data_IF_745546415874
#
_entry.id   IF_745546415874
#
_cell.length_a   1.000
_cell.length_b   1.000
_cell.length_c   1.000
_cell.angle_alpha   90.00
_cell.angle_beta   90.00
_cell.angle_gamma   90.00
#
_symmetry.space_group_name_H-M   'P 1'
#
loop_
_entity.id
_entity.type
_entity.pdbx_description
1 polymer ?
#
# COMPACT_ATOMS: atom_id res chain seq x y z
N UNK A 1 -2.39 17.33 9.60
CA UNK A 1 -2.16 15.91 9.71
C UNK A 1 -2.40 15.07 8.30
N UNK A 2 -2.07 14.85 7.65
CA UNK A 2 -2.22 14.18 6.15
C UNK A 2 -2.20 12.68 6.63
N UNK A 3 -3.73 12.11 6.24
CA UNK A 3 -3.60 10.87 6.29
C UNK A 3 -3.58 10.12 4.75
N UNK A 4 -3.02 8.37 5.53
CA UNK A 4 -3.27 7.67 3.89
C UNK A 4 -4.49 7.79 2.99
N UNK A 5 -5.54 7.88 3.85
CA UNK A 5 -6.84 7.92 3.01
C UNK A 5 -6.88 9.52 2.56
N UNK A 6 -6.62 10.37 2.89
CA UNK A 6 -6.73 12.15 2.27
C UNK A 6 -5.57 12.36 1.16
N UNK A 7 -4.63 11.60 1.55
CA UNK A 7 -3.50 11.21 0.29
C UNK A 7 -4.37 10.51 -1.20
N UNK A 8 -5.01 9.50 -1.00
CA UNK A 8 -5.81 8.68 -1.62
C UNK A 8 -6.95 9.66 -2.51
N UNK A 9 -7.50 9.82 -2.25
CA UNK A 9 -8.98 10.86 -2.20
C UNK A 9 -8.36 12.16 -2.80
N UNK A 10 -6.40 12.61 -3.10
CA UNK A 10 -6.33 13.73 -4.09
C UNK A 10 -5.10 13.39 -5.04
N UNK A 11 -5.18 11.86 -5.35
CA UNK A 11 -4.50 11.10 -6.05
C UNK A 11 -5.05 9.70 -6.67
N UNK A 12 -6.27 9.92 -7.50
CA UNK A 12 -7.50 9.20 -7.55
C UNK A 12 -6.71 7.46 -8.27
N UNK A 13 -5.33 7.71 -8.95
CA UNK A 13 -4.66 6.53 -9.67
C UNK A 13 -4.02 6.18 -8.98
N UNK A 14 -3.86 6.08 -8.07
CA UNK A 14 -2.91 5.32 -6.96
C UNK A 14 -3.43 4.34 -6.60
N UNK A 15 -2.97 3.12 -6.15
CA UNK A 15 -3.78 1.77 -6.02
C UNK A 15 -3.74 1.84 -4.23
N UNK A 16 -4.55 2.25 -3.88
CA UNK A 16 -4.88 2.48 -2.41
C UNK A 16 -4.95 1.33 -1.57
N UNK A 17 -4.30 0.49 -0.31
CA UNK A 17 -5.30 -0.02 0.03
C UNK A 17 -4.82 -0.61 1.36
N UNK A 18 -6.01 -0.37 2.12
CA UNK A 18 -5.77 -0.74 3.91
C UNK A 18 -5.81 -2.50 4.34
N UNK A 19 -4.85 -2.39 5.19
CA UNK A 19 -4.66 -4.21 5.41
C UNK A 19 -5.03 -3.80 7.09
N UNK A 20 -6.27 -4.55 7.30
CA UNK A 20 -7.31 -4.47 8.43
C UNK A 20 -6.53 -4.80 9.77
N UNK A 21 -5.84 -6.22 9.38
CA UNK A 21 -4.88 -6.74 10.59
C UNK A 21 -3.42 -6.42 10.98
N UNK A 22 -3.33 -5.20 10.53
CA UNK A 22 -1.83 -4.54 10.77
C UNK A 22 -1.66 -3.44 10.91
N UNK A 23 -0.74 -2.90 12.12
CA UNK A 23 -0.23 -1.65 12.69
C UNK A 23 0.39 -0.59 11.57
N UNK A 24 1.59 -0.49 12.52
CA UNK A 24 2.46 0.57 11.53
C UNK A 24 3.57 -0.16 11.17
N UNK A 25 4.07 -0.96 11.47
CA UNK A 25 5.67 -1.84 10.90
C UNK A 25 5.10 -2.41 9.90
N UNK A 26 6.21 -2.29 8.51
CA UNK A 26 6.10 -2.68 7.76
C UNK A 26 6.33 -3.99 7.41
N UNK A 27 6.91 -4.98 8.81
CA UNK A 27 7.28 -6.64 8.58
C UNK A 27 5.57 -7.30 9.14
N UNK A 28 5.03 -6.32 9.52
CA UNK A 28 3.91 -7.17 9.75
C UNK A 28 3.26 -8.00 8.46
N UNK A 29 2.83 -9.14 8.79
CA UNK A 29 2.40 -10.14 7.40
C UNK A 29 1.74 -9.52 6.51
N UNK A 30 0.68 -8.68 6.60
CA UNK A 30 -0.46 -7.98 5.52
C UNK A 30 0.65 -7.39 5.17
N UNK A 31 1.55 -6.03 5.92
CA UNK A 31 1.88 -4.81 5.24
C UNK A 31 3.18 -5.64 4.21
N UNK A 32 3.60 -6.49 4.55
CA UNK A 32 4.97 -7.67 3.91
C UNK A 32 4.40 -7.81 2.27
N UNK A 33 3.25 -8.64 2.56
CA UNK A 33 2.54 -9.59 1.27
C UNK A 33 2.30 -8.04 0.27
N UNK A 34 1.65 -7.36 0.75
CA UNK A 34 0.86 -5.91 0.04
C UNK A 34 2.53 -5.33 -0.65
N UNK A 35 3.71 -5.00 0.36
CA UNK A 35 4.75 -4.42 -0.55
C UNK A 35 5.35 -5.50 -1.16
N UNK A 36 5.45 -6.39 -1.04
CA UNK A 36 5.93 -7.67 -2.18
C UNK A 36 5.74 -7.60 -3.45
N UNK A 37 3.83 -7.57 -3.43
CA UNK A 37 2.81 -7.58 -4.37
C UNK A 37 3.41 -6.55 -5.35
N UNK A 38 3.31 -5.63 -4.82
CA UNK A 38 3.49 -4.08 -5.01
C UNK A 38 4.61 -4.25 -6.35
N UNK A 39 5.69 -4.46 -5.95
CA UNK A 39 7.26 -4.68 -6.02
C UNK A 39 6.86 -5.64 -7.50
N UNK A 40 6.83 -6.57 -7.28
CA UNK A 40 6.60 -8.26 -8.32
C UNK A 40 5.49 -6.97 -9.64
N UNK A 41 4.08 -6.32 -8.99
CA UNK A 41 3.82 -5.73 -10.18
C UNK A 41 4.53 -4.64 -10.95
N UNK A 42 5.10 -3.92 -10.14
CA UNK A 42 6.38 -2.43 -10.83
C UNK A 42 7.13 -3.52 -11.68
N UNK A 43 7.63 -4.98 -11.32
CA UNK A 43 8.83 -5.06 -12.33
C UNK A 43 7.99 -6.00 -13.29
N UNK A 44 6.53 -6.55 -13.85
CA UNK A 44 5.54 -6.31 -14.82
C UNK A 44 5.32 -5.45 -15.82
N UNK A 45 5.45 -4.67 -15.00
CA UNK A 45 4.93 -3.52 -16.04
C UNK A 45 5.72 -2.59 -16.86
N UNK A 46 6.95 -2.90 -16.96
CA UNK A 46 7.92 -2.69 -17.81
C UNK A 46 8.04 -3.69 -18.80
#
# INVERSE_FOLDING_TARGET
MTTAWELANRWPEADFRIVTDAGHSAYESGITHELLSATDAFLLAG
#
